data_IF_337369719941
#
_entry.id   IF_337369719941
#
_cell.length_a   1.000
_cell.length_b   1.000
_cell.length_c   1.000
_cell.angle_alpha   90.00
_cell.angle_beta   90.00
_cell.angle_gamma   90.00
#
_symmetry.space_group_name_H-M   'P 1'
#
loop_
_entity.id
_entity.type
_entity.pdbx_description
1 polymer ?
#
# COMPACT_ATOMS: atom_id res chain seq x y z
N UNK A 1 -27.62 -9.69 8.76
CA UNK A 1 -25.95 -9.98 8.27
C UNK A 1 -24.92 -9.47 8.37
N UNK A 2 -24.34 -9.09 9.34
CA UNK A 2 -23.55 -8.15 9.00
C UNK A 2 -22.51 -8.39 8.33
N UNK A 3 -22.36 -8.11 6.94
CA UNK A 3 -21.17 -9.01 5.76
C UNK A 3 -20.46 -8.04 5.90
N UNK A 4 -19.11 -8.32 7.02
CA UNK A 4 -17.76 -7.77 7.17
C UNK A 4 -16.75 -8.24 6.27
N UNK A 5 -16.38 -7.76 4.97
CA UNK A 5 -15.66 -8.44 4.00
C UNK A 5 -13.89 -8.67 4.73
N UNK A 6 -14.05 -10.15 4.29
CA UNK A 6 -12.33 -10.60 4.41
C UNK A 6 -11.49 -9.46 4.36
N UNK A 7 -10.32 -9.81 5.42
CA UNK A 7 -9.08 -8.77 5.23
C UNK A 7 -8.95 -9.40 3.84
N UNK A 8 -8.76 -10.38 3.60
CA UNK A 8 -7.97 -11.31 2.37
C UNK A 8 -8.74 -10.38 0.86
N UNK A 9 -10.08 -9.77 0.74
CA UNK A 9 -11.01 -9.37 0.15
C UNK A 9 -10.02 -7.81 -0.10
N UNK A 10 -10.09 -7.66 0.65
CA UNK A 10 -10.08 -5.87 0.99
C UNK A 10 -8.42 -6.25 0.46
N UNK A 11 -7.59 -7.08 0.89
CA UNK A 11 -5.84 -6.93 0.24
C UNK A 11 -6.00 -7.49 -1.38
N UNK A 12 -6.91 -7.66 -2.07
CA UNK A 12 -6.95 -8.39 -3.08
C UNK A 12 -7.68 -6.77 -3.75
N UNK A 13 -8.56 -6.47 -3.47
CA UNK A 13 -9.03 -5.20 -4.08
C UNK A 13 -8.22 -3.83 -3.86
N UNK A 14 -7.39 -3.99 -3.11
CA UNK A 14 -6.88 -2.48 -2.54
C UNK A 14 -5.31 -3.19 -3.55
N UNK A 15 -4.69 -4.26 -3.94
CA UNK A 15 -3.32 -4.55 -4.88
C UNK A 15 -4.25 -4.64 -6.38
N UNK A 16 -5.03 -5.16 -6.30
CA UNK A 16 -5.89 -4.84 -7.67
C UNK A 16 -5.73 -2.80 -8.22
N UNK A 17 -6.17 -2.23 -6.98
CA UNK A 17 -6.14 -0.71 -7.23
C UNK A 17 -4.85 -0.29 -7.04
N UNK A 18 -4.07 -0.47 -6.49
CA UNK A 18 -2.70 -0.27 -6.42
C UNK A 18 -1.95 -0.79 -8.28
N UNK A 19 -2.39 -1.50 -8.66
CA UNK A 19 -1.47 -1.85 -9.89
C UNK A 19 -2.13 -1.40 -10.87
N UNK A 20 -3.55 -1.07 -11.08
CA UNK A 20 -3.77 -0.10 -11.53
C UNK A 20 -3.68 1.31 -11.80
N UNK A 21 -3.38 1.99 -10.67
CA UNK A 21 -2.61 3.25 -10.25
C UNK A 21 -1.41 3.38 -11.00
N UNK A 22 -0.69 2.14 -10.48
CA UNK A 22 0.89 2.20 -11.30
C UNK A 22 0.76 2.02 -12.85
N UNK A 23 -0.22 1.12 -13.86
CA UNK A 23 -0.24 1.59 -14.68
C UNK A 23 -0.70 2.78 -15.45
N UNK A 24 -1.74 3.51 -14.77
CA UNK A 24 -1.98 4.83 -15.26
C UNK A 24 -0.85 5.54 -15.20
N UNK A 25 -0.33 5.47 -14.00
CA UNK A 25 0.83 6.33 -14.17
C UNK A 25 1.95 6.33 -15.38
N UNK A 26 2.52 5.06 -15.12
CA UNK A 26 3.28 4.96 -16.16
C UNK A 26 2.82 4.99 -17.86
N UNK A 27 1.17 4.78 -17.60
CA UNK A 27 1.16 5.15 -19.39
C UNK A 27 0.95 6.71 -19.27
N UNK A 28 0.70 7.29 -18.69
CA UNK A 28 0.40 8.56 -18.70
C UNK A 28 1.65 9.70 -18.29
N UNK A 29 2.62 9.08 -17.91
CA UNK A 29 3.60 9.80 -17.13
C UNK A 29 3.32 10.86 -16.16
N UNK A 30 1.96 10.32 -15.61
CA UNK A 30 1.48 11.39 -14.52
C UNK A 30 2.20 10.97 -13.00
N UNK A 31 3.03 12.06 -12.88
CA UNK A 31 3.37 12.58 -10.98
C UNK A 31 2.62 12.14 -10.33
N UNK A 32 1.05 12.47 -10.62
CA UNK A 32 0.04 12.82 -9.27
C UNK A 32 -0.09 11.70 -9.32
N UNK A 33 -0.54 10.52 -10.21
CA UNK A 33 -1.28 9.07 -10.06
C UNK A 33 -0.03 8.30 -9.61
N UNK A 34 1.53 8.52 -9.46
CA UNK A 34 2.32 7.72 -9.16
C UNK A 34 2.17 8.11 -7.69
N UNK A 35 1.66 8.81 -6.88
CA UNK A 35 2.16 9.47 -5.94
C UNK A 35 0.70 8.40 -4.99
N UNK A 36 -0.54 8.85 -5.74
CA UNK A 36 -1.88 8.02 -5.21
C UNK A 36 -1.30 6.78 -5.61
N UNK A 37 -0.28 6.16 -6.61
CA UNK A 37 -0.47 4.40 -6.28
C UNK A 37 0.59 4.06 -5.42
N UNK A 38 1.36 4.99 -5.13
CA UNK A 38 2.45 5.09 -3.48
C UNK A 38 1.80 5.39 -2.20
N UNK A 39 0.48 5.80 -2.29
CA UNK A 39 -0.25 5.94 -1.31
C UNK A 39 -1.25 4.67 -1.03
N UNK A 40 -1.59 3.99 -2.28
CA UNK A 40 -2.02 3.11 -2.46
C UNK A 40 -1.79 1.81 -1.82
N UNK A 41 -0.72 1.66 -2.00
CA UNK A 41 1.09 0.86 -2.30
C UNK A 41 1.19 0.47 -0.45
N UNK A 42 1.20 1.51 0.44
CA UNK A 42 1.36 2.08 1.27
C UNK A 42 0.42 1.38 2.21
N UNK A 43 -0.42 1.32 2.03
CA UNK A 43 -1.95 0.77 2.24
C UNK A 43 -1.78 -0.51 2.63
N UNK A 44 -1.80 -1.10 1.15
CA UNK A 44 -2.02 -2.37 1.28
C UNK A 44 -0.55 -2.92 2.57
N UNK A 45 0.70 -2.94 2.21
CA UNK A 45 1.79 -2.66 3.32
C UNK A 45 1.01 -2.97 4.86
N UNK A 46 0.78 -1.92 4.85
CA UNK A 46 -0.27 -1.79 6.59
C UNK A 46 -1.27 -2.88 6.31
N UNK A 47 -2.04 -3.20 5.79
CA UNK A 47 -3.11 -4.31 5.84
C UNK A 47 -1.97 -5.88 5.66
N UNK A 48 -0.91 -5.54 4.80
CA UNK A 48 -0.60 -7.26 5.25
C UNK A 48 0.29 -7.16 6.77
N UNK A 49 1.07 -6.30 7.23
CA UNK A 49 1.52 -5.95 8.46
C UNK A 49 0.57 -6.81 9.50
N UNK A 50 -0.75 -5.90 9.39
CA UNK A 50 -1.51 -6.12 10.71
C UNK A 50 -2.45 -7.73 10.22
N UNK A 51 -2.26 -8.41 9.27
CA UNK A 51 -2.60 -9.70 8.75
C UNK A 51 -1.59 -10.87 9.43
N UNK A 52 -0.44 -10.02 9.14
CA UNK A 52 0.47 -10.90 9.92
C UNK A 52 0.68 -11.08 11.52
N UNK A 53 0.70 -9.66 12.05
CA UNK A 53 0.49 -9.39 13.36
C UNK A 53 -0.72 -10.49 14.39
N UNK A 54 -1.93 -10.34 13.05
CA UNK A 54 -2.64 -11.63 13.74
C UNK A 54 -2.47 -13.17 14.12
N UNK A 55 -1.13 -13.29 13.11
CA UNK A 55 -0.54 -15.01 12.69
C UNK A 55 0.56 -15.26 13.76
N UNK A 56 1.08 -13.91 14.84
CA UNK A 56 1.87 -14.07 15.64
C UNK A 56 3.37 -13.82 14.89
N UNK A 57 3.41 -13.61 13.91
CA UNK A 57 4.75 -13.45 13.16
C UNK A 57 5.03 -12.20 13.18
N UNK A 58 6.23 -12.11 13.92
CA UNK A 58 6.94 -10.82 14.21
C UNK A 58 7.77 -10.06 13.29
N UNK A 59 8.42 -10.77 12.64
CA UNK A 59 9.51 -11.08 11.65
C UNK A 59 8.61 -10.07 10.56
N UNK A 60 7.87 -10.90 10.23
CA UNK A 60 7.25 -10.37 8.76
C UNK A 60 6.44 -8.76 8.93
N UNK A 61 5.73 -8.71 9.71
CA UNK A 61 5.04 -7.64 10.67
C UNK A 61 5.71 -6.29 10.45
N UNK A 62 6.94 -6.46 11.11
CA UNK A 62 7.87 -5.23 10.84
C UNK A 62 8.38 -5.39 9.65
N UNK A 63 8.86 -6.02 8.80
CA UNK A 63 8.99 -5.74 7.55
C UNK A 63 7.95 -5.39 6.71
N UNK A 64 6.50 -5.29 6.97
CA UNK A 64 5.84 -4.90 6.20
C UNK A 64 5.66 -2.94 6.55
N UNK A 65 5.73 -2.92 8.18
CA UNK A 65 5.46 -2.02 8.90
C UNK A 65 6.81 -1.23 8.54
N UNK A 66 7.77 -1.62 8.35
CA UNK A 66 9.03 -0.78 7.76
C UNK A 66 8.68 0.02 6.60
N UNK A 67 8.88 -0.83 5.89
CA UNK A 67 8.36 -0.63 3.74
C UNK A 67 7.05 0.06 3.89
N UNK A 68 6.33 -0.09 4.69
CA UNK A 68 4.87 0.91 4.44
C UNK A 68 5.50 2.39 5.34
N UNK A 69 6.25 2.73 5.88
CA UNK A 69 6.86 3.89 6.38
C UNK A 69 8.08 4.37 5.51
N UNK A 70 8.61 3.33 5.14
CA UNK A 70 9.97 4.03 3.98
C UNK A 70 9.26 4.57 2.86
N UNK A 71 7.65 4.02 2.40
CA UNK A 71 6.63 4.69 0.96
C UNK A 71 6.85 6.21 1.66
N UNK A 72 6.14 6.34 3.14
CA UNK A 72 5.43 7.31 3.44
C UNK A 72 7.19 8.40 3.34
N UNK A 73 8.14 8.18 3.96
CA UNK A 73 9.31 8.97 3.28
C UNK A 73 9.78 9.20 2.19
N UNK A 74 9.68 8.49 1.42
CA UNK A 74 9.70 8.62 -0.12
C UNK A 74 8.73 9.86 -0.62
N UNK A 75 7.38 9.94 -0.55
CA UNK A 75 6.40 10.65 -0.71
C UNK A 75 6.28 11.95 -0.12
N UNK A 76 7.04 11.95 1.07
CA UNK A 76 7.41 13.31 1.71
C UNK A 76 8.69 13.46 0.95
N UNK A 77 9.56 13.17 0.62
CA UNK A 77 10.79 13.31 0.04
C UNK A 77 9.98 13.80 -1.98
N UNK A 78 9.56 13.32 -2.50
CA UNK A 78 9.21 13.34 -3.92
C UNK A 78 8.29 15.20 -3.57
N UNK A 79 7.57 15.06 -2.28
CA UNK A 79 6.55 16.39 -2.04
C UNK A 79 8.11 17.14 -2.03
N UNK A 80 9.05 17.46 -1.13
CA UNK A 80 9.82 18.47 -1.44
C UNK A 80 11.03 18.81 -2.64
N UNK A 81 11.11 17.96 -3.21
CA UNK A 81 11.57 17.80 -5.13
C UNK A 81 10.83 18.69 -5.67
N UNK A 82 9.42 18.30 -6.05
CA UNK A 82 8.26 19.14 -6.89
C UNK A 82 8.55 20.34 -6.70
#
# INVERSE_FOLDING_TARGET
MNNKASIHEITIACFSITLLLILLAWRNNSLFLGTLALISLSGNLFIEAYKERKKGNRFFFSQYLLRGFALWAILILVFFII
#
